data_IF_540782071924
#
_entry.id   IF_540782071924
#
_cell.length_a   1.000
_cell.length_b   1.000
_cell.length_c   1.000
_cell.angle_alpha   90.00
_cell.angle_beta   90.00
_cell.angle_gamma   90.00
#
_symmetry.space_group_name_H-M   'P 1'
#
loop_
_entity.id
_entity.type
_entity.pdbx_description
1 polymer ?
#
# COMPACT_ATOMS: atom_id res chain seq x y z
N UNK A 1 -1.64 14.80 13.37
CA UNK A 1 -1.97 15.76 11.87
C UNK A 1 -0.32 15.89 11.54
N UNK A 2 0.41 14.61 10.40
CA UNK A 2 1.49 15.12 10.01
C UNK A 2 1.47 15.87 8.68
N UNK A 3 2.36 17.12 8.26
CA UNK A 3 2.53 18.01 7.26
C UNK A 3 4.17 18.46 7.14
N UNK A 4 4.00 19.21 6.01
CA UNK A 4 5.82 19.44 5.60
C UNK A 4 6.75 18.13 5.00
N UNK A 5 5.75 17.55 4.80
CA UNK A 5 7.07 16.19 4.35
C UNK A 5 7.41 16.06 3.12
N UNK A 6 8.87 16.18 2.80
CA UNK A 6 9.27 16.39 1.55
C UNK A 6 9.00 15.53 0.87
N UNK A 7 9.05 15.36 -0.68
CA UNK A 7 8.84 14.60 -1.30
C UNK A 7 9.96 13.41 -1.28
N UNK A 8 10.18 12.12 -1.10
CA UNK A 8 10.35 11.17 -1.20
C UNK A 8 11.11 10.88 0.53
N UNK A 9 10.65 11.49 1.40
CA UNK A 9 10.80 11.00 2.75
C UNK A 9 9.02 10.50 3.66
N UNK A 10 8.52 10.35 2.52
CA UNK A 10 7.37 9.54 3.03
C UNK A 10 7.18 7.93 3.97
N UNK A 11 8.51 7.06 3.36
CA UNK A 11 8.52 6.15 3.68
C UNK A 11 8.89 6.13 5.23
N UNK A 12 9.74 7.26 4.83
CA UNK A 12 10.53 7.49 7.09
C UNK A 12 9.09 8.07 7.91
N UNK A 13 8.25 8.61 7.50
CA UNK A 13 7.15 9.46 7.93
C UNK A 13 6.51 8.75 8.25
N UNK A 14 6.04 7.50 7.33
CA UNK A 14 5.26 6.44 7.24
C UNK A 14 5.82 5.15 8.08
N UNK A 15 7.15 4.60 8.35
CA UNK A 15 7.61 3.97 9.45
C UNK A 15 7.62 4.19 10.75
N UNK A 16 7.75 5.65 11.22
CA UNK A 16 7.50 6.60 12.28
C UNK A 16 6.03 6.69 12.49
N UNK A 17 5.00 6.96 11.75
CA UNK A 17 3.55 7.08 12.14
C UNK A 17 2.76 5.52 12.61
N UNK A 18 3.65 4.82 11.99
CA UNK A 18 2.84 3.21 11.79
C UNK A 18 3.27 2.40 13.13
N UNK A 19 4.31 3.34 13.88
CA UNK A 19 5.63 2.60 15.03
C UNK A 19 4.65 3.37 16.74
N UNK A 20 4.13 4.73 15.77
CA UNK A 20 3.13 5.75 16.58
C UNK A 20 1.70 5.20 17.10
N UNK A 21 1.07 4.69 15.96
CA UNK A 21 -0.61 4.92 15.68
C UNK A 21 -0.79 3.64 15.67
N UNK A 22 0.17 2.48 15.32
CA UNK A 22 -0.54 1.05 15.08
C UNK A 22 0.42 -0.13 15.30
N UNK A 23 1.20 0.21 16.48
CA UNK A 23 2.40 -0.66 16.95
C UNK A 23 1.89 -2.44 16.79
N UNK A 24 0.57 -2.87 16.79
CA UNK A 24 0.48 -4.44 16.33
C UNK A 24 -0.85 -4.25 15.36
N UNK A 25 -1.19 -3.53 14.77
CA UNK A 25 -1.86 -2.92 13.65
C UNK A 25 -1.83 -2.92 12.51
N UNK A 26 -1.70 -3.28 11.39
CA UNK A 26 -1.66 -2.57 9.59
C UNK A 26 -2.47 -0.95 9.48
N UNK A 27 -1.71 -0.43 8.67
CA UNK A 27 -1.89 0.75 8.44
C UNK A 27 -1.92 1.25 6.81
N UNK A 28 -3.47 1.80 6.56
CA UNK A 28 -3.71 1.57 5.44
C UNK A 28 -3.06 3.13 5.01
N UNK A 29 -1.83 3.41 3.74
CA UNK A 29 -1.61 4.47 3.27
C UNK A 29 -2.21 4.48 1.49
N UNK A 30 -2.76 5.31 1.14
CA UNK A 30 -3.83 5.93 0.23
C UNK A 30 -3.33 7.21 -0.37
N UNK A 31 -2.26 6.22 -1.34
CA UNK A 31 -0.97 7.01 -2.09
C UNK A 31 -2.12 7.96 -3.44
N UNK A 32 -1.76 9.12 -4.03
CA UNK A 32 -2.60 9.78 -4.37
C UNK A 32 -2.88 9.27 -6.12
N UNK A 33 -2.00 9.12 -6.74
CA UNK A 33 -1.39 7.91 -8.07
C UNK A 33 -0.37 7.07 -7.76
N UNK A 34 -0.79 6.00 -8.78
CA UNK A 34 0.19 4.82 -8.56
C UNK A 34 1.94 4.91 -9.07
N UNK A 35 2.03 5.90 -9.82
CA UNK A 35 3.56 6.61 -10.36
C UNK A 35 4.17 6.68 -9.09
N UNK A 36 3.88 6.99 -7.96
CA UNK A 36 4.81 7.13 -6.90
C UNK A 36 4.62 6.05 -5.72
N UNK A 37 3.77 5.04 -6.29
CA UNK A 37 4.19 3.52 -5.74
C UNK A 37 5.29 3.33 -5.13
N UNK A 38 5.73 2.65 -6.30
CA UNK A 38 7.42 2.16 -6.81
C UNK A 38 8.26 2.74 -5.72
N UNK A 39 8.45 4.21 -5.70
CA UNK A 39 9.67 4.49 -5.11
C UNK A 39 9.15 4.45 -3.40
N UNK A 40 8.05 4.68 -2.92
CA UNK A 40 7.61 4.50 -1.44
C UNK A 40 7.88 2.85 -1.69
N UNK A 41 7.75 1.91 -1.96
CA UNK A 41 7.47 0.87 -1.61
C UNK A 41 9.30 0.37 -1.49
N UNK A 42 10.45 0.84 -2.40
CA UNK A 42 11.74 0.52 -2.42
C UNK A 42 12.33 1.43 -1.00
N UNK A 43 11.99 2.91 -0.61
CA UNK A 43 12.06 3.17 0.02
C UNK A 43 11.79 2.64 1.55
N UNK A 44 10.69 2.48 1.44
CA UNK A 44 9.73 1.81 3.12
C UNK A 44 10.95 0.21 2.93
N UNK A 45 11.26 -0.83 1.98
CA UNK A 45 12.36 -1.17 2.24
C UNK A 45 13.76 -0.88 2.57
N UNK A 46 13.88 0.00 2.45
CA UNK A 46 15.21 0.41 2.60
C UNK A 46 14.83 1.12 4.35
N UNK A 47 14.27 1.82 4.74
CA UNK A 47 13.71 2.30 5.93
C UNK A 47 13.09 1.44 6.88
N UNK A 48 13.08 0.52 6.89
CA UNK A 48 12.47 -0.24 7.61
C UNK A 48 12.45 -2.10 6.94
N UNK A 49 13.63 -2.42 7.20
CA UNK A 49 13.64 -4.20 5.91
C UNK A 49 12.63 -5.24 6.56
N UNK A 50 12.21 -4.89 7.68
CA UNK A 50 11.35 -5.78 8.73
C UNK A 50 9.78 -5.62 8.45
N UNK A 51 9.75 -4.54 8.33
CA UNK A 51 8.38 -4.14 8.32
C UNK A 51 7.61 -4.45 6.92
N UNK A 52 6.46 -5.65 6.89
CA UNK A 52 5.76 -5.86 5.85
C UNK A 52 5.04 -5.02 5.20
N UNK A 53 5.15 -4.59 3.77
CA UNK A 53 4.68 -4.07 3.11
C UNK A 53 3.76 -4.94 2.22
N UNK A 54 2.30 -4.87 1.83
CA UNK A 54 1.24 -5.15 0.62
C UNK A 54 1.09 -3.96 -0.18
N UNK A 55 0.73 -3.95 -1.61
CA UNK A 55 0.44 -3.67 -2.45
C UNK A 55 -0.74 -4.14 -2.75
N UNK A 56 -1.77 -3.05 -2.60
CA UNK A 56 -3.51 -3.23 -3.35
C UNK A 56 -3.51 -2.50 -4.78
N UNK A 57 -3.07 -3.02 -5.94
CA UNK A 57 -2.59 -1.93 -7.13
C UNK A 57 -4.01 -2.02 -7.72
N UNK A 58 -4.06 -0.86 -8.77
CA UNK A 58 -5.56 0.10 -9.03
C UNK A 58 -5.74 -1.26 -10.15
N UNK A 59 -6.42 -1.52 -10.75
CA UNK A 59 -7.49 -2.17 -12.38
C UNK A 59 -6.35 -1.03 -13.33
N UNK A 60 -5.34 -2.12 -14.18
CA UNK A 60 -4.81 -1.64 -15.28
C UNK A 60 -6.28 -1.25 -16.72
N UNK A 61 -7.45 -1.28 -16.68
CA UNK A 61 -8.35 -0.80 -17.45
C UNK A 61 -9.09 0.35 -16.65
N UNK A 62 -10.06 1.33 -17.08
CA UNK A 62 -10.68 2.33 -16.44
C UNK A 62 -11.91 2.22 -16.39
N UNK A 63 -12.72 2.48 -15.76
CA UNK A 63 -13.89 2.68 -15.09
C UNK A 63 -15.02 2.60 -16.46
N UNK A 64 -15.96 1.60 -16.69
CA UNK A 64 -16.35 0.91 -17.97
C UNK A 64 -16.00 0.83 -18.99
N UNK A 65 -14.60 0.55 -18.55
CA UNK A 65 -14.14 0.10 -20.04
C UNK A 65 -14.45 -1.13 -20.47
N UNK A 66 -14.55 -1.10 -22.06
CA UNK A 66 -14.93 -2.95 -22.67
C UNK A 66 -13.84 -3.76 -22.61
N UNK A 67 -12.58 -3.75 -22.16
CA UNK A 67 -11.52 -4.41 -22.27
C UNK A 67 -11.62 -5.07 -20.31
N UNK A 68 -11.97 -6.46 -20.16
CA UNK A 68 -11.58 -6.71 -18.89
C UNK A 68 -10.06 -6.56 -18.34
N UNK A 69 -9.97 -6.09 -16.95
CA UNK A 69 -8.50 -6.07 -16.63
C UNK A 69 -7.62 -7.43 -16.65
N UNK A 70 -6.46 -6.96 -17.17
CA UNK A 70 -5.51 -8.22 -17.81
C UNK A 70 -5.34 -9.39 -16.61
N UNK A 71 -5.00 -10.22 -17.15
CA UNK A 71 -4.78 -11.33 -15.66
C UNK A 71 -3.52 -10.52 -15.13
N UNK A 72 -2.40 -10.58 -14.98
CA UNK A 72 -1.10 -9.67 -14.45
C UNK A 72 -2.05 -9.51 -13.59
N UNK A 73 -2.58 -8.11 -13.61
CA UNK A 73 -3.56 -7.15 -12.68
C UNK A 73 -4.01 -7.92 -11.31
N UNK A 74 -5.45 -8.86 -12.07
CA UNK A 74 -6.19 -9.89 -11.68
C UNK A 74 -5.50 -10.99 -10.53
N UNK A 75 -4.77 -11.09 -10.92
CA UNK A 75 -3.50 -11.84 -9.85
C UNK A 75 -3.04 -11.24 -8.81
N UNK A 76 -2.29 -10.49 -9.08
CA UNK A 76 -1.67 -9.25 -8.28
C UNK A 76 -2.83 -8.61 -7.01
N UNK A 77 -4.25 -8.04 -7.42
CA UNK A 77 -5.02 -7.94 -6.80
C UNK A 77 -5.52 -9.15 -5.67
N UNK A 78 -5.63 -10.60 -6.30
CA UNK A 78 -6.14 -11.83 -5.41
C UNK A 78 -5.14 -11.99 -4.57
N UNK A 79 -3.68 -11.73 -4.80
CA UNK A 79 -2.86 -12.09 -4.01
C UNK A 79 -3.03 -10.91 -2.69
N UNK A 80 -2.92 -9.68 -3.06
CA UNK A 80 -3.17 -8.84 -2.38
C UNK A 80 -4.24 -9.14 -1.27
N UNK A 81 -5.45 -9.39 -1.90
CA UNK A 81 -6.53 -9.49 -1.02
C UNK A 81 -6.50 -10.19 -0.27
N UNK A 82 -5.55 -11.47 -0.53
CA UNK A 82 -5.59 -12.84 -0.05
C UNK A 82 -4.59 -12.45 1.78
N UNK A 83 -3.76 -11.75 1.24
CA UNK A 83 -2.77 -10.81 2.37
C UNK A 83 -3.40 -10.97 3.15
N UNK A 84 -4.11 -9.40 2.87
CA UNK A 84 -4.69 -8.78 3.77
C UNK A 84 -6.16 -9.81 4.71
N UNK A 85 -6.57 -10.59 4.07
CA UNK A 85 -7.16 -11.42 4.68
C UNK A 85 -6.80 -12.49 6.26
N UNK A 86 -5.39 -12.67 5.71
CA UNK A 86 -4.74 -13.04 6.43
C UNK A 86 -3.97 -12.39 7.35
N UNK A 87 -3.82 -10.98 7.32
CA UNK A 87 -3.70 -10.19 8.05
C UNK A 87 -5.03 -9.50 9.00
N UNK A 88 -6.30 -9.87 8.52
CA UNK A 88 -7.35 -9.35 9.06
C UNK A 88 -7.36 -10.67 10.33
N UNK A 89 -6.98 -11.91 10.22
CA UNK A 89 -6.91 -13.02 11.17
C UNK A 89 -6.40 -12.89 12.30
N UNK A 90 -5.03 -12.31 11.74
CA UNK A 90 -3.71 -12.15 12.76
C UNK A 90 -3.01 -10.59 12.67
N UNK A 91 -3.78 -10.09 12.77
CA UNK A 91 -3.20 -8.41 13.24
C UNK A 91 -1.44 -8.43 13.37
N UNK A 92 -0.72 -7.75 12.90
CA UNK A 92 0.15 -7.58 13.00
C UNK A 92 0.74 -6.39 12.61
N UNK A 93 2.05 -5.13 12.66
CA UNK A 93 1.88 -4.15 12.07
C UNK A 93 2.65 -4.76 10.89
N UNK A 94 2.16 -3.61 9.86
CA UNK A 94 2.10 -3.67 8.75
C UNK A 94 1.81 -2.49 7.96
N UNK A 95 2.44 -2.28 6.48
CA UNK A 95 1.54 -1.30 5.71
C UNK A 95 1.42 -1.93 4.54
N UNK A 96 -0.24 -1.05 4.42
CA UNK A 96 -0.68 -1.49 2.77
C UNK A 96 -1.15 -0.07 2.51
N UNK A 97 -0.17 -0.86 1.06
CA UNK A 97 0.19 0.49 0.03
C UNK A 97 -1.29 0.62 -1.00
N UNK A 98 -1.82 1.47 -0.67
CA UNK A 98 -3.28 1.53 -1.99
C UNK A 98 -3.14 2.86 -3.08
N UNK A 99 -4.13 3.06 -3.51
CA UNK A 99 -4.31 4.52 -4.83
C UNK A 99 -5.46 4.95 -4.68
N UNK A 100 -5.78 5.84 -4.61
CA UNK A 100 -7.63 6.24 -4.61
C UNK A 100 -8.59 5.83 -5.41
N UNK A 101 -8.29 5.04 -6.69
CA UNK A 101 -9.19 4.68 -7.76
C UNK A 101 -8.30 3.12 -7.77
N UNK A 102 -7.53 2.69 -6.18
CA UNK A 102 -7.98 1.05 -6.43
C UNK A 102 -8.54 0.86 -4.95
N UNK A 103 -9.03 1.77 -4.21
CA UNK A 103 -10.08 1.60 -3.07
C UNK A 103 -11.29 1.87 -3.42
N UNK A 104 -11.63 3.11 -4.11
CA UNK A 104 -13.02 3.33 -4.39
C UNK A 104 -13.84 2.52 -5.31
#
# INVERSE_FOLDING_TARGET
MVDGVADGYEAFALVRTAKEIAPDKPVLFVARDGQRLPAIIEALAFAAPGLPVLELPAWDCLPYDRVSPGADAAARRLDALSAMIALAKKPHRAVILTTANALL
#
